data_IF_730095543722
#
_entry.id   IF_730095543722
#
_cell.length_a   1.000
_cell.length_b   1.000
_cell.length_c   1.000
_cell.angle_alpha   90.00
_cell.angle_beta   90.00
_cell.angle_gamma   90.00
#
_symmetry.space_group_name_H-M   'P 1'
#
loop_
_entity.id
_entity.type
_entity.pdbx_description
1 polymer ?
#
# COMPACT_ATOMS: atom_id res chain seq x y z
N UNK A 1 -26.09 1.29 -18.05
CA UNK A 1 -26.61 -0.10 -17.13
C UNK A 1 -24.68 -0.88 -17.08
N UNK A 2 -23.88 -0.61 -16.55
CA UNK A 2 -22.46 -1.87 -17.56
C UNK A 2 -22.58 -2.72 -16.21
N UNK A 3 -22.99 -4.16 -16.20
CA UNK A 3 -23.38 -5.17 -15.57
C UNK A 3 -21.64 -4.94 -14.54
N UNK A 4 -21.95 -5.05 -13.22
CA UNK A 4 -20.86 -5.15 -11.93
C UNK A 4 -20.95 -7.23 -12.53
N UNK A 5 -19.60 -7.17 -12.32
CA UNK A 5 -18.84 -8.60 -12.50
C UNK A 5 -18.59 -9.19 -11.33
N UNK A 6 -19.35 -10.43 -10.97
CA UNK A 6 -19.23 -10.59 -9.13
C UNK A 6 -17.80 -11.45 -9.26
N UNK A 7 -17.16 -11.49 -9.63
CA UNK A 7 -15.74 -11.88 -10.03
C UNK A 7 -14.36 -11.42 -10.45
N UNK A 8 -14.29 -11.05 -9.26
CA UNK A 8 -12.13 -10.76 -9.60
C UNK A 8 -12.35 -10.99 -8.90
N UNK A 9 -11.55 -12.44 -8.52
CA UNK A 9 -10.64 -13.27 -7.81
C UNK A 9 -9.30 -12.50 -7.77
N UNK A 10 -8.80 -12.43 -6.26
CA UNK A 10 -7.19 -11.67 -5.98
C UNK A 10 -6.62 -12.55 -6.45
N UNK A 11 -5.50 -12.11 -7.40
CA UNK A 11 -4.17 -12.93 -7.79
C UNK A 11 -2.75 -11.86 -7.57
N UNK A 12 -2.03 -12.90 -7.46
CA UNK A 12 -0.46 -12.34 -7.20
C UNK A 12 -0.70 -12.55 -5.44
N UNK A 13 -0.15 -11.19 -5.38
CA UNK A 13 0.10 -10.53 -4.03
C UNK A 13 -1.12 -10.07 -3.29
N UNK A 14 -2.30 -9.84 -4.33
CA UNK A 14 -3.58 -9.60 -3.67
C UNK A 14 -4.27 -10.62 -3.38
N UNK A 15 -3.70 -11.89 -3.45
CA UNK A 15 -4.17 -13.27 -3.40
C UNK A 15 -3.58 -13.56 -1.84
N UNK A 16 -2.38 -13.30 -1.50
CA UNK A 16 -1.59 -13.36 -0.10
C UNK A 16 -2.86 -13.62 1.12
N UNK A 17 -2.55 -14.59 2.05
CA UNK A 17 -3.67 -14.13 3.17
C UNK A 17 -3.17 -12.65 3.86
N UNK A 18 -2.19 -12.41 4.21
CA UNK A 18 -1.70 -11.15 4.82
C UNK A 18 -3.04 -9.70 4.50
N UNK A 19 -2.87 -9.91 3.17
CA UNK A 19 -3.38 -8.81 1.91
C UNK A 19 -5.22 -8.96 1.49
N UNK A 20 -5.24 -10.56 1.44
CA UNK A 20 -6.87 -10.93 1.10
C UNK A 20 -7.79 -10.61 1.86
N UNK A 21 -8.42 -9.66 1.56
CA UNK A 21 -9.94 -8.39 2.27
C UNK A 21 -9.19 -7.53 2.67
N UNK A 22 -8.20 -7.53 3.08
CA UNK A 22 -7.05 -6.83 3.76
C UNK A 22 -6.84 -5.66 3.01
N UNK A 23 -6.37 -5.39 2.56
CA UNK A 23 -5.79 -4.12 1.48
C UNK A 23 -7.09 -3.65 0.53
N UNK A 24 -7.42 -2.57 1.35
CA UNK A 24 -8.17 -1.86 0.49
C UNK A 24 -7.78 -1.46 -0.40
N UNK A 25 -8.12 -1.36 -2.02
CA UNK A 25 -7.32 -0.92 -3.35
C UNK A 25 -6.44 -1.74 -4.26
N UNK A 26 -5.75 -2.97 -3.47
CA UNK A 26 -4.98 -3.24 -4.64
C UNK A 26 -5.60 -4.49 -5.70
N UNK A 27 -7.31 -4.55 -5.86
CA UNK A 27 -8.00 -5.06 -6.83
C UNK A 27 -8.76 -3.95 -7.36
N UNK A 28 -8.77 -2.92 -6.96
CA UNK A 28 -9.86 -1.85 -7.28
C UNK A 28 -8.96 -0.13 -8.04
N UNK A 29 -7.88 -0.88 -8.30
CA UNK A 29 -7.77 0.08 -9.24
C UNK A 29 -8.47 0.42 -10.66
N UNK A 30 -9.09 -0.69 -11.13
CA UNK A 30 -10.24 -0.35 -12.12
C UNK A 30 -11.70 -0.03 -12.05
N UNK A 31 -12.57 0.11 -11.17
CA UNK A 31 -13.97 -0.07 -11.57
C UNK A 31 -14.51 1.48 -10.74
N UNK A 32 -14.29 1.77 -9.65
CA UNK A 32 -15.81 2.45 -8.90
C UNK A 32 -15.46 3.53 -8.17
N UNK A 33 -16.00 4.68 -8.51
CA UNK A 33 -15.90 6.31 -8.14
C UNK A 33 -16.88 6.10 -7.09
N UNK A 34 -16.29 6.42 -5.65
CA UNK A 34 -16.76 6.75 -4.05
C UNK A 34 -16.07 6.71 -3.36
N UNK A 35 -15.32 7.55 -2.81
CA UNK A 35 -14.52 8.00 -2.05
C UNK A 35 -13.03 6.99 -1.70
N UNK A 36 -13.07 6.19 -2.46
CA UNK A 36 -12.22 5.58 -3.11
C UNK A 36 -11.17 5.83 -4.27
N UNK A 37 -11.55 7.09 -4.49
CA UNK A 37 -11.04 7.73 -6.14
C UNK A 37 -9.69 8.19 -6.14
N UNK A 38 -8.73 8.65 -5.13
CA UNK A 38 -7.38 9.28 -5.38
C UNK A 38 -6.24 8.52 -6.14
N UNK A 39 -5.83 7.39 -5.58
CA UNK A 39 -4.64 6.86 -6.10
C UNK A 39 -4.96 7.29 -7.95
N UNK A 40 -6.32 6.32 -8.76
CA UNK A 40 -6.06 6.25 -9.99
C UNK A 40 -6.60 7.47 -10.60
N UNK A 41 -7.10 8.46 -9.46
CA UNK A 41 -7.66 9.89 -10.21
C UNK A 41 -6.11 10.72 -10.24
N UNK A 42 -5.38 10.20 -9.29
CA UNK A 42 -3.58 10.75 -9.76
C UNK A 42 -3.17 9.96 -10.93
N UNK A 43 -3.46 8.63 -11.25
CA UNK A 43 -2.52 8.05 -12.28
C UNK A 43 -3.60 8.62 -13.38
N UNK A 44 -4.87 8.52 -13.52
CA UNK A 44 -5.18 9.11 -14.63
C UNK A 44 -5.12 10.69 -14.93
N UNK A 45 -5.04 11.50 -13.68
CA UNK A 45 -4.63 13.00 -13.84
C UNK A 45 -2.98 13.34 -14.45
N UNK A 46 -2.54 12.47 -13.78
CA UNK A 46 -0.62 12.15 -13.63
C UNK A 46 -0.81 11.78 -15.80
N UNK A 47 -1.18 10.51 -16.14
CA UNK A 47 -0.93 10.25 -17.30
C UNK A 47 -1.36 11.54 -18.35
N UNK A 48 -2.74 11.87 -18.19
CA UNK A 48 -3.13 12.97 -18.97
C UNK A 48 -2.35 14.06 -19.30
N UNK A 49 -1.35 14.24 -18.39
CA UNK A 49 -0.22 15.60 -18.11
C UNK A 49 0.77 15.21 -19.23
N UNK A 50 1.44 14.02 -18.35
CA UNK A 50 2.91 13.10 -18.60
C UNK A 50 2.46 12.14 -19.02
N UNK A 51 1.99 11.11 -19.71
CA UNK A 51 2.02 10.12 -20.29
C UNK A 51 3.29 9.11 -20.17
N UNK A 52 3.39 8.45 -19.20
CA UNK A 52 4.49 7.52 -19.27
C UNK A 52 5.19 8.19 -18.35
N UNK A 53 5.56 8.72 -18.01
CA UNK A 53 6.45 9.33 -17.06
C UNK A 53 6.66 9.81 -15.72
N UNK A 54 5.44 8.92 -15.07
CA UNK A 54 5.04 8.81 -13.78
C UNK A 54 4.82 7.17 -13.56
N UNK A 55 5.47 6.87 -12.64
CA UNK A 55 5.19 5.06 -11.91
C UNK A 55 4.16 5.23 -11.16
N UNK A 56 3.05 3.88 -11.14
CA UNK A 56 2.59 3.65 -10.12
C UNK A 56 3.10 3.31 -9.03
N UNK A 57 4.71 2.85 -8.65
CA UNK A 57 5.45 2.93 -7.40
C UNK A 57 5.77 4.66 -6.56
N UNK A 58 5.63 5.62 -7.58
CA UNK A 58 5.49 7.02 -7.25
C UNK A 58 4.17 7.67 -6.69
N UNK A 59 3.64 7.98 -7.44
CA UNK A 59 2.40 7.71 -6.89
C UNK A 59 1.50 6.86 -5.70
N UNK A 60 1.68 5.78 -5.63
CA UNK A 60 1.87 5.19 -4.40
C UNK A 60 2.52 5.96 -2.72
N UNK A 61 4.15 6.19 -3.34
CA UNK A 61 4.77 6.91 -2.38
C UNK A 61 3.91 8.11 -1.83
N UNK A 62 3.75 9.31 -2.74
CA UNK A 62 3.01 10.16 -3.10
C UNK A 62 1.91 10.24 -1.97
N UNK A 63 1.14 9.48 -2.95
CA UNK A 63 -0.05 9.45 -1.67
C UNK A 63 -0.09 9.10 -0.33
N UNK A 64 0.78 8.09 -0.34
CA UNK A 64 0.93 7.95 1.61
C UNK A 64 1.63 9.13 1.73
N UNK A 65 2.25 9.90 1.67
CA UNK A 65 2.61 10.83 2.24
C UNK A 65 1.89 11.86 2.19
N UNK A 66 1.13 12.15 1.15
CA UNK A 66 -0.03 13.40 1.14
C UNK A 66 -0.91 12.48 2.14
N UNK A 67 -1.41 11.63 2.76
CA UNK A 67 -2.85 10.95 3.43
C UNK A 67 -1.79 11.43 4.82
N UNK A 68 -0.75 11.03 5.50
CA UNK A 68 -0.25 11.63 6.38
C UNK A 68 -0.29 13.46 6.87
N UNK A 69 0.04 14.05 5.65
CA UNK A 69 -0.11 15.50 5.94
C UNK A 69 -1.73 15.72 6.44
N UNK A 70 -2.65 14.83 5.03
CA UNK A 70 -3.72 15.68 5.00
C UNK A 70 -4.23 15.74 6.74
N UNK A 71 -4.24 13.80 7.26
CA UNK A 71 -4.16 13.56 8.65
C UNK A 71 -3.19 14.46 10.14
N UNK A 72 -2.81 15.45 9.49
CA UNK A 72 -2.69 16.12 10.64
C UNK A 72 -0.95 16.08 11.11
N UNK A 73 -0.37 15.11 10.27
CA UNK A 73 1.12 14.28 10.26
C UNK A 73 2.07 15.05 9.76
N UNK A 74 3.63 14.97 10.05
CA UNK A 74 4.55 15.91 9.30
C UNK A 74 3.84 15.87 7.56
N UNK A 75 4.97 16.63 7.48
CA UNK A 75 5.19 16.52 5.79
C UNK A 75 6.83 16.28 5.48
N UNK A 76 6.84 15.70 4.91
CA UNK A 76 8.43 15.68 3.98
C UNK A 76 8.79 15.42 2.30
N UNK A 77 9.60 15.79 1.65
CA UNK A 77 10.08 15.58 0.36
C UNK A 77 9.99 14.21 0.34
N UNK A 78 9.20 13.36 -0.45
CA UNK A 78 9.01 12.31 -1.51
C UNK A 78 10.72 12.11 -2.77
N UNK A 79 11.53 11.36 -2.23
CA UNK A 79 12.56 11.18 -3.56
C UNK A 79 11.37 10.29 -4.58
N UNK A 80 11.54 10.22 -5.37
CA UNK A 80 10.89 10.23 -7.14
C UNK A 80 11.65 9.31 -7.79
N UNK A 81 11.17 8.59 -8.68
CA UNK A 81 12.05 7.93 -9.66
C UNK A 81 11.71 6.60 -9.75
N UNK A 82 10.82 5.35 -8.93
CA UNK A 82 10.87 4.29 -8.77
C UNK A 82 10.24 3.86 -10.29
N UNK A 83 10.24 2.53 -10.40
CA UNK A 83 9.88 1.97 -11.65
C UNK A 83 8.95 0.79 -11.55
N UNK A 84 7.83 0.77 -11.92
CA UNK A 84 6.79 -0.65 -11.83
C UNK A 84 7.22 -1.86 -12.50
N UNK A 85 6.91 -2.51 -11.21
CA UNK A 85 7.39 -3.93 -11.49
C UNK A 85 6.56 -4.37 -12.48
N UNK A 86 6.67 -5.43 -13.20
CA UNK A 86 6.22 -6.51 -14.63
C UNK A 86 5.94 -7.87 -13.69
N UNK A 87 6.18 -8.03 -12.17
CA UNK A 87 6.14 -9.19 -11.62
C UNK A 87 5.77 -8.63 -10.11
N UNK A 88 4.49 -10.02 -9.76
CA UNK A 88 4.35 -9.88 -8.24
C UNK A 88 4.98 -11.89 -7.72
N UNK A 89 5.13 -11.33 -6.21
CA UNK A 89 5.10 -12.63 -5.73
C UNK A 89 4.24 -12.88 -4.46
N UNK A 90 3.49 -13.55 -4.49
CA UNK A 90 2.60 -14.45 -3.77
C UNK A 90 3.63 -14.48 -2.15
N UNK A 91 4.30 -15.60 -2.55
CA UNK A 91 5.18 -15.89 -2.01
C UNK A 91 5.93 -14.98 -0.74
N UNK A 92 6.40 -13.91 -1.95
CA UNK A 92 7.43 -12.78 -0.58
C UNK A 92 6.34 -12.04 0.23
N UNK A 93 5.17 -12.11 -0.29
CA UNK A 93 3.73 -11.18 0.38
C UNK A 93 3.92 -12.09 1.83
N UNK A 94 4.04 -13.17 1.70
CA UNK A 94 3.14 -14.34 2.97
C UNK A 94 4.43 -14.47 3.84
N UNK A 95 5.73 -14.48 3.07
CA UNK A 95 7.00 -14.30 3.86
C UNK A 95 7.32 -13.40 4.56
N UNK A 96 7.31 -12.24 4.12
CA UNK A 96 7.90 -10.54 4.29
C UNK A 96 6.35 -9.86 5.35
N UNK A 97 5.30 -9.73 5.05
CA UNK A 97 4.19 -9.03 5.66
C UNK A 97 4.29 -10.19 7.29
N UNK A 98 4.61 -9.12 8.19
CA UNK A 98 4.29 -10.27 9.51
C UNK A 98 2.46 -10.36 10.16
N UNK A 99 2.11 -11.06 10.45
CA UNK A 99 0.77 -11.23 10.76
C UNK A 99 0.56 -10.36 11.95
N UNK A 100 -0.74 -10.50 12.34
CA UNK A 100 -1.36 -9.53 13.17
C UNK A 100 -1.06 -10.36 14.55
N UNK A 101 -0.80 -11.57 14.61
CA UNK A 101 -0.45 -12.13 16.03
C UNK A 101 1.31 -12.19 16.47
N UNK A 102 2.24 -12.20 15.57
CA UNK A 102 3.15 -12.29 15.73
C UNK A 102 3.61 -11.60 16.74
N UNK A 103 4.69 -12.46 17.33
CA UNK A 103 5.19 -11.62 18.69
C UNK A 103 6.32 -10.67 18.30
N UNK A 104 6.87 -10.09 19.42
CA UNK A 104 8.07 -9.07 19.18
C UNK A 104 9.20 -9.45 18.54
N UNK A 105 9.59 -10.51 18.63
CA UNK A 105 11.27 -11.11 18.05
C UNK A 105 10.70 -11.29 16.69
N UNK A 106 9.59 -11.66 16.22
CA UNK A 106 9.37 -11.80 14.53
C UNK A 106 9.32 -10.55 13.75
N UNK A 107 8.59 -9.75 14.84
CA UNK A 107 8.48 -8.45 13.91
C UNK A 107 9.94 -8.05 13.76
N UNK A 108 10.41 -7.86 15.47
CA UNK A 108 12.16 -6.80 14.92
C UNK A 108 12.99 -7.97 13.75
N UNK A 109 13.05 -8.96 13.70
CA UNK A 109 13.66 -9.80 12.77
C UNK A 109 12.93 -9.30 11.26
N UNK A 110 11.93 -8.92 11.03
CA UNK A 110 11.00 -8.41 10.08
C UNK A 110 11.48 -7.35 9.49
N UNK A 111 11.81 -6.53 10.45
CA UNK A 111 12.54 -5.11 9.93
C UNK A 111 13.61 -5.21 9.46
N UNK A 112 14.54 -6.00 10.13
CA UNK A 112 15.95 -6.45 10.22
C UNK A 112 15.97 -6.44 8.78
N UNK A 113 15.56 -7.85 8.55
CA UNK A 113 15.62 -8.12 7.07
C UNK A 113 15.13 -7.28 6.10
N UNK A 114 14.14 -6.64 5.93
CA UNK A 114 14.12 -4.98 5.17
C UNK A 114 15.08 -3.94 5.51
N UNK A 115 16.24 -3.78 6.26
CA UNK A 115 17.08 -3.53 6.37
C UNK A 115 17.06 -1.75 7.65
N UNK A 116 15.92 -2.19 8.33
CA UNK A 116 15.30 -1.75 9.51
C UNK A 116 15.99 -1.86 10.67
N UNK A 117 15.74 -0.91 12.02
CA UNK A 117 16.29 -1.25 13.42
C UNK A 117 15.11 -1.25 14.13
N UNK A 118 15.73 -1.29 15.16
CA UNK A 118 13.91 -1.72 16.55
C UNK A 118 13.48 -0.06 16.65
N UNK A 119 14.42 0.98 16.38
CA UNK A 119 13.73 2.04 16.39
C UNK A 119 12.85 2.24 15.50
N UNK A 120 12.88 2.19 14.22
CA UNK A 120 12.38 2.37 12.84
C UNK A 120 11.04 1.51 12.98
N UNK A 121 11.08 0.32 13.34
CA UNK A 121 10.18 -0.54 13.81
C UNK A 121 9.10 -0.03 14.49
N UNK A 122 9.39 0.51 15.91
CA UNK A 122 8.79 1.15 16.61
C UNK A 122 7.92 2.56 16.28
N UNK A 123 8.69 3.26 15.74
CA UNK A 123 8.39 4.55 14.82
C UNK A 123 7.04 4.14 13.74
N UNK A 124 7.41 3.14 12.66
CA UNK A 124 6.53 2.94 11.75
C UNK A 124 5.39 2.32 12.34
N UNK A 125 4.86 1.28 13.75
CA UNK A 125 4.00 0.84 14.19
C UNK A 125 3.05 2.04 14.60
N UNK A 126 3.83 3.26 14.62
CA UNK A 126 2.70 4.42 15.17
C UNK A 126 1.94 4.78 14.19
N UNK A 127 1.87 4.47 12.99
CA UNK A 127 1.09 4.50 11.67
C UNK A 127 -0.31 4.06 11.81
N UNK A 128 -0.53 2.83 12.74
CA UNK A 128 -1.70 2.26 13.41
C UNK A 128 -1.95 3.32 14.27
N UNK A 129 -1.86 4.43 14.73
CA UNK A 129 -2.58 5.65 15.42
C UNK A 129 -4.10 5.98 13.78
N UNK A 130 -3.64 5.25 13.06
CA UNK A 130 -4.95 6.20 11.91
C UNK A 130 -5.03 4.83 11.52
N UNK A 131 -6.34 4.55 11.27
CA UNK A 131 -7.11 3.46 10.52
C UNK A 131 -8.53 2.68 11.27
N UNK A 132 -8.78 1.66 10.69
CA UNK A 132 -9.70 0.86 11.22
C UNK A 132 -9.82 -0.59 11.97
N UNK A 133 -8.30 -0.97 12.11
CA UNK A 133 -7.74 -1.93 12.81
C UNK A 133 -6.95 -1.17 13.83
N UNK A 134 -7.29 -1.14 14.88
CA UNK A 134 -6.30 -0.66 16.17
C UNK A 134 -5.72 -2.19 17.19
N UNK A 135 -4.79 -2.62 17.10
CA UNK A 135 -4.32 -3.65 17.79
C UNK A 135 -4.31 -3.07 19.24
N UNK A 136 -5.63 -3.81 20.21
CA UNK A 136 -5.46 -3.25 21.17
C UNK A 136 -5.44 -5.07 22.04
#
# INVERSE_FOLDING_TARGET
MLPSNPTKHPIGESSDPENLNSLKHADELMEKGGLASKDRDYAEASESLCPGVVSCADILTIATRDSVVLSGGPGWQVETGRMDSLTASKTAANNDIPGPNSDVQTLVSKFQDAGLELNDMVTLSGAHTMGIYMMC
#
